data_IF_360063579298
#
_entry.id   IF_360063579298
#
_cell.length_a   1.000
_cell.length_b   1.000
_cell.length_c   1.000
_cell.angle_alpha   90.00
_cell.angle_beta   90.00
_cell.angle_gamma   90.00
#
_symmetry.space_group_name_H-M   'P 1'
#
loop_
_entity.id
_entity.type
_entity.pdbx_description
1 polymer ?
#
# COMPACT_ATOMS: atom_id res chain seq x y z
N UNK A 1 -47.73 -8.35 -33.65
CA UNK A 1 -46.58 -8.06 -33.89
C UNK A 1 -45.64 -7.18 -32.88
N UNK A 2 -44.91 -7.69 -32.18
CA UNK A 2 -43.64 -7.37 -30.68
C UNK A 2 -42.94 -6.59 -31.86
N UNK A 3 -42.89 -5.51 -30.99
CA UNK A 3 -41.00 -4.90 -30.88
C UNK A 3 -41.05 -3.88 -29.54
N UNK A 4 -40.57 -4.85 -28.28
CA UNK A 4 -40.06 -4.48 -27.38
C UNK A 4 -38.88 -4.13 -27.43
N UNK A 5 -38.23 -2.59 -27.77
CA UNK A 5 -36.95 -2.01 -27.93
C UNK A 5 -36.36 -1.98 -26.58
N UNK A 6 -35.38 -2.63 -26.00
CA UNK A 6 -34.19 -2.92 -25.07
C UNK A 6 -33.92 -1.60 -24.33
N UNK A 7 -34.44 -0.76 -23.54
CA UNK A 7 -33.75 -0.08 -22.37
C UNK A 7 -32.78 -0.72 -21.66
N UNK A 8 -32.20 -1.37 -22.49
CA UNK A 8 -30.44 -1.82 -21.42
C UNK A 8 -29.91 -0.58 -20.70
N UNK A 9 -30.65 -0.61 -19.48
CA UNK A 9 -30.30 0.49 -18.65
C UNK A 9 -28.34 0.36 -18.31
N UNK A 10 -27.80 0.92 -18.76
CA UNK A 10 -25.97 1.30 -18.22
C UNK A 10 -26.25 0.43 -16.68
N UNK A 11 -25.54 -0.94 -16.30
CA UNK A 11 -25.61 -1.72 -14.84
C UNK A 11 -25.29 -0.52 -14.19
N UNK A 12 -25.57 -0.15 -12.95
CA UNK A 12 -25.31 0.73 -11.87
C UNK A 12 -23.39 0.01 -11.70
N UNK A 13 -22.16 0.67 -12.24
CA UNK A 13 -20.96 -0.31 -11.89
C UNK A 13 -20.88 0.02 -10.21
N UNK A 14 -21.12 -1.00 -9.74
CA UNK A 14 -20.87 -1.63 -8.87
C UNK A 14 -19.42 -1.10 -8.31
N UNK A 15 -19.22 -0.25 -7.64
CA UNK A 15 -18.00 0.46 -7.30
C UNK A 15 -17.33 -0.77 -6.69
N UNK A 16 -16.87 -1.73 -6.90
CA UNK A 16 -16.19 -3.02 -6.77
C UNK A 16 -14.70 -2.69 -5.62
N UNK A 17 -15.85 -2.41 -4.44
CA UNK A 17 -14.26 -2.13 -3.38
C UNK A 17 -14.12 -1.07 -3.18
N UNK A 18 -14.51 -0.17 -2.37
CA UNK A 18 -13.38 1.13 -1.51
C UNK A 18 -12.06 0.16 -1.13
N UNK A 19 -11.30 -0.10 -1.48
CA UNK A 19 -10.11 -0.77 -1.08
C UNK A 19 -9.86 0.68 0.44
N UNK A 20 -9.98 -0.04 1.19
CA UNK A 20 -9.77 1.23 2.41
C UNK A 20 -8.34 1.86 1.95
N UNK A 21 -8.09 2.84 1.93
CA UNK A 21 -7.29 3.63 1.83
C UNK A 21 -5.96 3.35 2.15
N UNK A 22 -4.62 3.39 1.90
CA UNK A 22 -3.51 2.80 2.35
C UNK A 22 -2.95 3.71 3.29
N UNK A 23 -2.91 3.55 4.19
CA UNK A 23 -2.23 4.28 5.87
C UNK A 23 -1.17 4.18 5.65
N UNK A 24 -0.26 3.42 5.84
CA UNK A 24 1.11 3.56 5.89
C UNK A 24 2.15 2.89 4.35
N UNK A 25 2.99 3.61 3.93
CA UNK A 25 3.87 2.66 3.27
C UNK A 25 5.05 2.65 4.07
N UNK A 26 6.12 1.33 3.76
CA UNK A 26 6.82 1.38 4.32
C UNK A 26 8.05 0.76 3.52
N UNK A 27 9.24 1.92 3.57
CA UNK A 27 10.56 1.36 2.59
C UNK A 27 11.04 0.64 3.26
N UNK A 28 11.78 -0.60 2.47
CA UNK A 28 12.45 -1.42 3.13
C UNK A 28 13.47 -1.73 2.29
N UNK A 29 14.78 -1.66 2.78
CA UNK A 29 15.94 -2.46 2.16
C UNK A 29 15.74 -4.38 2.41
N UNK A 30 15.50 -5.16 0.43
CA UNK A 30 15.72 -6.27 1.15
C UNK A 30 17.00 -6.68 0.23
N UNK A 31 17.93 -7.52 0.53
CA UNK A 31 18.92 -8.02 -0.28
C UNK A 31 19.53 -7.38 -1.43
N UNK A 32 19.73 -6.20 -1.16
CA UNK A 32 20.02 -5.09 -1.50
C UNK A 32 19.54 -4.28 -2.82
N UNK A 33 18.18 -4.18 -2.86
CA UNK A 33 17.05 -3.42 -3.28
C UNK A 33 15.90 -3.18 -2.54
N UNK A 34 15.44 -1.64 -2.66
CA UNK A 34 14.73 -0.92 -1.30
C UNK A 34 13.19 -1.04 -2.13
N UNK A 35 12.58 -1.92 -1.28
CA UNK A 35 11.11 -2.37 -1.40
C UNK A 35 10.40 -1.32 -0.82
N UNK A 36 9.48 -0.89 -1.39
CA UNK A 36 8.06 0.08 -1.22
C UNK A 36 6.86 -0.78 -1.13
N UNK A 37 6.41 -0.90 0.09
CA UNK A 37 5.14 -1.80 0.40
C UNK A 37 4.04 -1.02 1.07
N UNK A 38 3.11 -0.88 0.45
CA UNK A 38 1.50 -0.17 0.61
C UNK A 38 1.03 -0.76 1.66
N UNK A 39 0.45 -0.90 3.08
CA UNK A 39 0.02 -1.18 3.68
C UNK A 39 -1.71 0.12 4.25
N UNK A 40 -2.56 -1.02 4.61
CA UNK A 40 -4.14 -0.86 5.31
C UNK A 40 -3.77 -0.15 6.46
N UNK A 41 -4.73 0.55 6.90
CA UNK A 41 -4.61 0.85 8.63
C UNK A 41 -4.37 -0.52 9.13
N UNK A 42 -5.14 -1.60 9.22
CA UNK A 42 -4.78 -2.78 9.88
C UNK A 42 -3.58 -3.57 9.37
N UNK A 43 -2.68 -3.03 9.07
CA UNK A 43 -1.06 -3.10 8.23
C UNK A 43 -1.23 -4.74 7.26
N UNK A 44 -2.58 -4.70 6.37
CA UNK A 44 -2.41 -5.81 5.90
C UNK A 44 -1.52 -5.02 4.49
N UNK A 45 -0.68 -5.64 3.46
CA UNK A 45 -0.52 -5.37 2.07
C UNK A 45 -1.36 -5.42 1.50
N UNK A 46 -1.22 -4.31 0.54
CA UNK A 46 -2.27 -3.89 -0.26
C UNK A 46 -1.03 -4.41 -1.77
N UNK A 47 -0.18 -3.62 -1.72
CA UNK A 47 0.80 -3.74 -3.16
C UNK A 47 2.11 -3.36 -2.79
N UNK A 48 2.96 -4.20 -3.52
CA UNK A 48 4.29 -4.27 -3.11
C UNK A 48 4.91 -3.14 -4.89
N UNK A 49 5.93 -2.46 -4.74
CA UNK A 49 6.99 -1.84 -5.78
C UNK A 49 8.35 -1.58 -5.19
N UNK A 50 8.90 -1.05 -6.65
CA UNK A 50 10.04 -0.42 -6.42
C UNK A 50 10.14 0.68 -5.44
N UNK A 51 11.11 1.00 -4.54
CA UNK A 51 11.32 2.10 -3.97
C UNK A 51 11.95 3.20 -4.93
N UNK A 52 12.02 2.89 -6.08
CA UNK A 52 13.08 3.88 -6.63
C UNK A 52 12.77 4.49 -7.77
N UNK A 53 11.13 4.05 -7.41
CA UNK A 53 10.18 4.87 -8.52
C UNK A 53 9.76 6.32 -7.93
N UNK A 54 9.64 7.05 -9.35
CA UNK A 54 9.07 8.28 -9.13
C UNK A 54 7.58 8.55 -8.26
N UNK A 55 6.90 7.47 -8.63
CA UNK A 55 5.36 7.62 -7.50
C UNK A 55 5.54 7.42 -6.15
N UNK A 56 6.74 6.37 -6.05
CA UNK A 56 7.23 6.37 -4.58
C UNK A 56 7.85 7.64 -3.71
N UNK A 57 8.59 8.30 -4.80
CA UNK A 57 9.06 9.66 -4.16
C UNK A 57 8.41 10.49 -3.77
N UNK A 58 7.03 10.86 -4.91
CA UNK A 58 5.70 11.53 -5.28
C UNK A 58 4.90 11.07 -3.71
N UNK A 59 5.22 9.90 -3.35
CA UNK A 59 3.79 9.90 -2.51
C UNK A 59 4.46 10.38 -1.08
N UNK A 60 6.16 9.91 -0.94
CA UNK A 60 6.55 10.07 0.39
C UNK A 60 7.16 11.72 0.88
N UNK A 61 6.78 12.69 -0.46
CA UNK A 61 7.05 13.93 -0.27
C UNK A 61 6.14 14.82 0.73
N UNK A 62 7.04 15.26 1.29
CA UNK A 62 6.53 16.09 2.39
C UNK A 62 6.43 15.19 3.58
N UNK A 63 6.28 14.07 3.93
CA UNK A 63 6.07 13.25 4.47
C UNK A 63 7.16 12.58 5.58
N UNK A 64 7.56 12.82 7.28
CA UNK A 64 8.60 12.20 7.45
C UNK A 64 8.48 10.31 7.91
N UNK A 65 9.62 10.60 7.29
CA UNK A 65 9.87 8.78 7.47
C UNK A 65 9.90 8.49 9.27
N UNK A 66 8.84 7.06 9.99
CA UNK A 66 9.17 6.66 11.42
C UNK A 66 9.89 5.59 10.99
N UNK A 67 11.11 5.47 11.92
CA UNK A 67 11.41 3.75 12.03
C UNK A 67 10.66 3.07 13.12
N UNK A 68 9.67 3.03 13.05
CA UNK A 68 8.74 2.22 14.33
C UNK A 68 8.61 0.20 13.18
N UNK A 69 9.30 0.45 12.24
CA UNK A 69 8.96 -0.76 11.52
C UNK A 69 9.84 -2.16 12.45
N UNK A 70 10.23 -1.68 12.90
CA UNK A 70 10.86 -2.76 14.13
C UNK A 70 10.05 -2.96 15.31
N UNK A 71 8.92 -2.41 15.82
CA UNK A 71 8.05 -2.99 16.38
C UNK A 71 7.24 -4.20 16.15
N UNK A 72 6.83 -5.13 17.26
CA UNK A 72 5.92 -6.52 16.97
C UNK A 72 4.61 -6.30 16.58
N UNK A 73 3.93 -4.98 16.00
CA UNK A 73 3.02 -4.83 15.56
C UNK A 73 3.24 -4.70 13.97
N UNK A 74 4.64 -5.02 13.37
CA UNK A 74 5.22 -5.20 11.89
C UNK A 74 5.41 -6.60 11.66
N UNK A 75 5.79 -6.98 12.85
CA UNK A 75 6.20 -8.60 12.55
C UNK A 75 5.73 -9.25 11.23
N UNK A 76 4.06 -9.33 11.93
CA UNK A 76 3.90 -10.20 10.54
C UNK A 76 3.26 -9.76 9.25
N UNK A 77 3.19 -8.42 9.53
CA UNK A 77 3.80 -8.04 7.92
C UNK A 77 5.18 -7.53 7.58
N UNK A 78 6.33 -7.68 8.25
CA UNK A 78 7.03 -7.99 7.45
C UNK A 78 7.84 -9.34 7.69
N UNK A 79 7.05 -10.33 7.92
CA UNK A 79 7.71 -11.56 8.36
C UNK A 79 8.39 -12.06 6.67
N UNK A 80 9.96 -12.68 7.13
CA UNK A 80 10.81 -12.60 5.93
C UNK A 80 12.25 -11.80 6.21
N UNK A 81 11.69 -10.08 6.40
CA UNK A 81 13.24 -9.49 6.62
C UNK A 81 13.49 -9.62 8.11
N UNK A 82 14.65 -9.97 8.11
CA UNK A 82 15.67 -9.53 9.03
C UNK A 82 15.53 -8.09 10.18
N UNK A 83 15.57 -8.54 11.61
CA UNK A 83 15.30 -7.16 12.51
C UNK A 83 16.35 -6.01 12.31
N UNK A 84 17.30 -6.30 11.42
CA UNK A 84 18.10 -5.25 10.89
C UNK A 84 17.70 -4.60 9.97
N UNK A 85 16.93 -4.88 9.05
CA UNK A 85 16.19 -4.58 7.76
C UNK A 85 14.94 -3.56 8.21
N UNK A 86 14.30 -4.77 9.17
CA UNK A 86 13.05 -3.71 9.60
C UNK A 86 13.35 -2.45 10.32
N UNK A 87 14.51 -2.63 10.86
CA UNK A 87 15.00 -1.08 11.86
C UNK A 87 15.32 -0.68 11.43
N UNK A 88 16.02 0.01 10.24
CA UNK A 88 16.45 0.55 8.97
C UNK A 88 15.04 0.82 7.88
N UNK A 89 14.18 0.05 7.90
CA UNK A 89 13.08 0.31 7.19
C UNK A 89 11.69 1.72 7.70
N UNK A 90 11.77 2.83 6.30
CA UNK A 90 11.17 3.70 6.76
C UNK A 90 9.56 3.80 6.73
N UNK A 91 9.06 4.15 8.05
CA UNK A 91 7.58 3.78 7.74
C UNK A 91 6.77 5.66 7.03
N UNK A 92 6.28 5.60 6.49
CA UNK A 92 5.38 7.21 5.79
C UNK A 92 3.93 6.96 6.58
N UNK A 93 3.70 7.53 7.30
CA UNK A 93 2.28 7.71 7.05
C UNK A 93 1.26 8.54 6.21
N UNK A 94 0.36 7.88 4.87
CA UNK A 94 0.04 8.60 3.61
C UNK A 94 -1.16 9.53 4.89
N UNK A 95 -1.15 10.65 4.25
CA UNK A 95 -2.56 11.72 3.93
C UNK A 95 -4.09 10.88 3.41
N UNK A 96 -4.69 10.41 3.72
CA UNK A 96 -6.11 10.22 2.96
C UNK A 96 -7.06 10.99 2.38
#
# INVERSE_FOLDING_TARGET
MSQNFGSEAPRPHSNTHQRKPARYLVVIESGGYMVARLFLDDRELVAEFDASTEETGHMIQGLAASHDAGDPAWDKALQGHSAAERAAADVYLLPV
#
